data_IF_914265046504
#
_entry.id   IF_914265046504
#
_cell.length_a   1.000
_cell.length_b   1.000
_cell.length_c   1.000
_cell.angle_alpha   90.00
_cell.angle_beta   90.00
_cell.angle_gamma   90.00
#
_symmetry.space_group_name_H-M   'P 1'
#
loop_
_entity.id
_entity.type
_entity.pdbx_description
1 polymer ?
#
# COMPACT_ATOMS: atom_id res chain seq x y z
N UNK A 1 0.68 -11.30 19.23
CA UNK A 1 0.82 -12.23 18.85
C UNK A 1 0.37 -12.40 17.46
N UNK A 2 -0.63 -12.39 16.35
CA UNK A 2 -0.78 -12.50 15.58
C UNK A 2 0.09 -11.10 14.23
N UNK A 3 -0.16 -10.31 14.80
CA UNK A 3 0.54 -8.53 13.90
C UNK A 3 2.07 -9.02 14.27
N UNK A 4 2.75 -10.04 15.15
CA UNK A 4 4.24 -10.00 15.17
C UNK A 4 4.51 -11.09 13.92
N UNK A 5 3.82 -11.83 14.31
CA UNK A 5 3.95 -13.27 12.82
C UNK A 5 3.65 -12.47 11.81
N UNK A 6 2.50 -11.72 11.11
CA UNK A 6 2.81 -10.88 9.68
C UNK A 6 3.71 -10.26 9.52
N UNK A 7 4.77 -9.37 10.51
CA UNK A 7 5.78 -8.16 10.41
C UNK A 7 6.80 -9.39 10.19
N UNK A 8 6.87 -10.45 11.13
CA UNK A 8 8.32 -11.55 11.05
C UNK A 8 8.19 -11.96 9.76
N UNK A 9 7.34 -12.49 9.11
CA UNK A 9 6.66 -13.61 7.76
C UNK A 9 7.41 -12.09 6.59
N UNK A 10 7.08 -10.81 6.60
CA UNK A 10 7.21 -10.19 5.82
C UNK A 10 8.42 -9.94 5.74
N UNK A 11 9.25 -9.57 7.25
CA UNK A 11 10.89 -9.47 7.34
C UNK A 11 11.71 -10.37 6.80
N UNK A 12 11.18 -11.74 6.72
CA UNK A 12 11.57 -12.73 6.19
C UNK A 12 11.60 -12.71 4.75
N UNK A 13 10.80 -12.60 4.18
CA UNK A 13 10.53 -12.53 2.77
C UNK A 13 11.35 -11.14 2.46
N UNK A 14 11.32 -10.41 3.37
CA UNK A 14 12.17 -9.58 2.35
C UNK A 14 13.88 -8.97 2.59
N UNK A 15 14.11 -10.11 3.58
CA UNK A 15 15.66 -10.28 3.64
C UNK A 15 16.15 -11.25 2.52
N UNK A 16 15.33 -12.97 2.24
CA UNK A 16 15.36 -13.53 1.19
C UNK A 16 15.63 -12.79 -0.28
N UNK A 17 14.87 -12.32 -1.08
CA UNK A 17 15.06 -11.22 -1.60
C UNK A 17 16.05 -9.88 -1.69
N UNK A 18 16.22 -9.44 -0.94
CA UNK A 18 17.44 -8.62 -0.72
C UNK A 18 18.85 -9.27 -1.19
N UNK A 19 18.89 -10.64 -0.24
CA UNK A 19 19.99 -11.43 -0.39
C UNK A 19 19.94 -11.52 -2.39
N UNK A 20 18.97 -11.89 -2.90
CA UNK A 20 18.90 -12.45 -4.03
C UNK A 20 19.80 -11.28 -4.92
N UNK A 21 18.93 -10.10 -4.51
CA UNK A 21 19.13 -8.46 -5.38
C UNK A 21 20.53 -8.39 -5.28
N UNK A 22 21.06 -8.23 -3.81
CA UNK A 22 22.63 -7.96 -3.89
C UNK A 22 23.06 -9.11 -4.54
N UNK A 23 23.37 -10.40 -4.73
CA UNK A 23 24.24 -10.73 -5.68
C UNK A 23 24.00 -11.02 -7.19
N UNK A 24 22.22 -10.41 -7.46
CA UNK A 24 22.36 -10.19 -9.29
C UNK A 24 22.83 -8.83 -9.35
N UNK A 25 22.68 -7.91 -8.55
CA UNK A 25 22.91 -6.64 -8.73
C UNK A 25 24.54 -6.04 -8.23
N UNK A 26 25.47 -6.93 -7.59
CA UNK A 26 26.66 -6.48 -7.25
C UNK A 26 27.04 -5.71 -8.03
N UNK A 27 27.33 -5.94 -9.32
CA UNK A 27 28.62 -5.49 -10.32
C UNK A 27 28.02 -4.74 -11.30
N UNK A 28 26.73 -3.82 -11.14
CA UNK A 28 25.94 -3.07 -11.69
C UNK A 28 26.01 -1.63 -11.54
N UNK A 29 25.92 -0.64 -12.20
CA UNK A 29 25.93 0.87 -11.21
C UNK A 29 24.17 1.43 -11.48
N UNK A 30 23.97 1.77 -10.50
CA UNK A 30 22.43 2.68 -10.63
C UNK A 30 22.48 4.01 -10.46
N UNK A 31 22.12 4.99 -11.10
CA UNK A 31 21.44 6.58 -11.50
C UNK A 31 20.06 6.88 -10.66
N UNK A 32 19.00 5.87 -10.83
CA UNK A 32 18.15 5.72 -9.71
C UNK A 32 17.60 4.48 -9.12
N UNK A 33 16.85 4.81 -7.63
CA UNK A 33 16.51 3.43 -7.28
C UNK A 33 15.02 4.11 -7.36
N UNK A 34 13.95 2.76 -7.26
CA UNK A 34 12.77 3.23 -7.05
C UNK A 34 12.31 1.88 -6.04
N UNK A 35 11.87 2.46 -5.35
CA UNK A 35 11.14 1.94 -4.13
C UNK A 35 9.30 1.50 -3.62
N UNK A 36 8.82 0.72 -2.97
CA UNK A 36 7.72 1.15 -2.99
C UNK A 36 7.81 1.63 -1.22
N UNK A 37 6.72 2.46 -0.95
CA UNK A 37 6.44 2.98 0.48
C UNK A 37 5.02 1.97 0.49
N UNK A 38 5.29 0.94 1.32
CA UNK A 38 4.46 0.51 1.96
C UNK A 38 4.54 -0.19 3.20
N UNK A 39 4.90 -1.86 2.65
CA UNK A 39 5.27 -2.25 4.34
C UNK A 39 7.05 -1.97 4.36
N UNK A 40 8.14 -2.25 3.80
CA UNK A 40 9.52 -1.97 4.56
C UNK A 40 10.62 -0.50 3.98
N UNK A 41 11.22 -0.16 4.30
CA UNK A 41 12.27 1.04 4.29
C UNK A 41 13.61 -0.01 3.65
N UNK A 42 13.87 -1.63 3.83
CA UNK A 42 14.76 -1.71 3.73
C UNK A 42 16.12 -1.31 2.23
N UNK A 43 15.24 -1.81 1.23
CA UNK A 43 15.88 -1.72 0.05
C UNK A 43 16.19 0.39 -0.41
N UNK A 44 15.94 0.67 0.41
CA UNK A 44 16.46 1.93 0.52
C UNK A 44 18.17 1.99 0.53
N UNK A 45 18.64 1.07 1.06
CA UNK A 45 19.74 0.58 1.36
C UNK A 45 20.84 0.71 0.32
N UNK A 46 19.92 0.07 -1.54
CA UNK A 46 20.60 0.56 -2.38
C UNK A 46 20.91 1.59 -3.09
N UNK A 47 19.94 2.85 -2.33
CA UNK A 47 20.14 4.05 -2.93
C UNK A 47 20.93 4.78 -2.58
N UNK A 48 21.89 4.07 -1.07
CA UNK A 48 23.15 4.47 -0.59
C UNK A 48 24.37 4.19 -1.06
N UNK A 49 24.00 1.99 -1.62
CA UNK A 49 25.27 1.56 -2.19
C UNK A 49 25.57 1.84 -3.46
N UNK A 50 24.92 2.69 -4.57
CA UNK A 50 24.90 3.19 -5.49
C UNK A 50 25.09 4.82 -5.84
N UNK A 51 24.65 5.33 -4.54
CA UNK A 51 24.97 6.90 -4.41
C UNK A 51 23.64 7.25 -5.87
N UNK A 52 22.36 6.69 -5.20
CA UNK A 52 21.78 6.51 -6.78
C UNK A 52 20.25 8.00 -6.24
N UNK A 53 19.76 8.42 -7.15
CA UNK A 53 18.56 8.97 -6.59
C UNK A 53 17.41 8.38 -6.16
N UNK A 54 16.60 9.05 -5.52
CA UNK A 54 15.58 7.54 -4.81
C UNK A 54 13.89 8.86 -5.34
N UNK A 55 13.31 7.80 -6.27
CA UNK A 55 11.83 7.61 -6.23
C UNK A 55 11.04 6.77 -5.30
N UNK A 56 9.87 7.26 -5.12
CA UNK A 56 9.10 6.16 -4.27
C UNK A 56 7.60 5.67 -5.05
N UNK A 57 7.61 4.56 -4.87
CA UNK A 57 5.96 4.24 -5.25
C UNK A 57 5.38 3.96 -4.10
N UNK A 58 3.47 4.14 -4.29
CA UNK A 58 2.65 3.52 -3.34
C UNK A 58 1.40 3.05 -3.92
N UNK A 59 1.40 1.83 -4.10
CA UNK A 59 -0.08 0.92 -4.61
C UNK A 59 -1.19 1.02 -3.97
N UNK A 60 -1.08 1.76 -2.52
CA UNK A 60 -2.58 2.47 -1.86
C UNK A 60 -2.48 4.04 -1.66
N UNK A 61 -3.43 4.45 -1.06
CA UNK A 61 -3.46 5.98 -0.16
C UNK A 61 -2.05 5.99 0.63
N UNK A 62 -1.36 6.73 1.00
CA UNK A 62 0.26 6.97 1.50
C UNK A 62 -0.57 6.63 2.78
N UNK A 63 0.06 5.88 3.58
CA UNK A 63 0.15 5.30 4.65
C UNK A 63 1.08 6.19 5.87
N UNK A 64 0.15 5.98 7.06
CA UNK A 64 0.42 6.99 8.29
C UNK A 64 1.86 7.00 8.60
N UNK A 65 3.13 6.12 8.73
CA UNK A 65 4.06 5.48 8.40
C UNK A 65 5.10 6.70 7.51
N UNK A 66 4.60 6.81 6.10
CA UNK A 66 4.65 7.45 4.69
C UNK A 66 4.92 9.25 4.70
N UNK A 67 3.43 9.53 5.85
CA UNK A 67 3.27 10.69 5.75
C UNK A 67 3.90 12.04 6.10
N UNK A 68 5.18 11.71 7.16
CA UNK A 68 6.01 12.32 7.54
C UNK A 68 7.25 12.82 6.80
N UNK A 69 7.39 11.49 6.06
CA UNK A 69 8.67 11.93 4.99
C UNK A 69 8.66 12.68 4.15
N UNK A 70 7.22 13.16 3.42
CA UNK A 70 6.81 14.32 2.75
C UNK A 70 6.38 15.44 3.32
N UNK A 71 6.65 15.85 4.37
CA UNK A 71 5.61 16.51 5.30
C UNK A 71 4.21 16.79 4.55
N UNK A 72 3.30 15.57 4.78
CA UNK A 72 1.97 15.38 4.04
C UNK A 72 1.31 15.63 5.82
N UNK A 73 0.34 16.39 6.07
CA UNK A 73 -0.11 16.34 6.97
C UNK A 73 -1.52 15.21 7.27
N UNK A 74 -1.29 15.09 8.30
CA UNK A 74 -1.98 13.60 8.88
C UNK A 74 -2.45 13.71 10.13
N UNK A 75 -3.69 14.89 10.41
CA UNK A 75 -4.17 14.90 11.50
C UNK A 75 -5.97 14.07 11.94
N UNK A 76 -5.57 13.35 12.93
CA UNK A 76 -6.55 11.81 12.94
C UNK A 76 -8.11 12.79 13.23
N UNK A 77 -7.90 14.16 13.95
CA UNK A 77 -9.44 15.02 13.77
C UNK A 77 -10.22 14.79 12.30
N UNK A 78 -9.59 14.80 11.43
CA UNK A 78 -10.36 15.50 9.87
C UNK A 78 -9.61 14.20 9.05
N UNK A 79 -8.40 13.44 9.30
CA UNK A 79 -8.03 12.25 8.46
C UNK A 79 -8.56 11.25 8.73
N UNK A 80 -9.28 10.39 7.69
CA UNK A 80 -9.41 9.12 8.20
C UNK A 80 -8.47 7.98 8.16
N UNK A 81 -8.41 7.67 9.24
CA UNK A 81 -7.21 6.32 9.40
C UNK A 81 -7.26 4.97 7.89
N UNK A 82 -5.92 5.12 7.51
CA UNK A 82 -5.79 4.75 6.43
C UNK A 82 -6.43 3.43 5.74
N UNK A 83 -6.60 2.69 6.72
CA UNK A 83 -7.25 1.30 7.13
C UNK A 83 -8.69 0.75 7.26
N UNK A 84 -9.48 2.40 7.26
CA UNK A 84 -10.55 2.47 7.44
C UNK A 84 -11.44 2.62 6.66
N UNK A 85 -12.53 1.61 6.37
CA UNK A 85 -13.64 2.26 5.19
C UNK A 85 -14.31 3.53 5.93
N UNK A 86 -13.94 4.40 5.10
CA UNK A 86 -15.10 5.44 5.00
C UNK A 86 -15.33 6.16 7.25
N UNK A 87 -14.38 6.16 8.01
CA UNK A 87 -15.26 6.53 9.44
C UNK A 87 -16.05 7.77 9.07
N UNK A 88 -17.24 7.85 9.44
CA UNK A 88 -18.10 9.39 9.84
C UNK A 88 -16.95 10.11 10.68
N UNK A 89 -16.30 11.06 10.55
CA UNK A 89 -15.58 11.78 11.84
C UNK A 89 -16.81 13.09 12.30
N UNK A 90 -17.88 13.03 12.17
CA UNK A 90 -19.13 14.16 12.46
C UNK A 90 -18.98 13.97 14.57
N UNK A 91 -18.47 12.58 14.92
CA UNK A 91 -18.66 12.73 16.26
C UNK A 91 -17.39 12.11 16.80
N UNK A 92 -17.37 12.91 18.47
CA UNK A 92 -16.09 12.96 18.94
C UNK A 92 -15.68 11.59 19.33
N UNK A 93 -16.67 10.58 19.51
CA UNK A 93 -16.13 9.71 19.75
C UNK A 93 -15.54 8.39 18.52
N UNK A 94 -15.96 8.75 16.97
CA UNK A 94 -15.46 7.95 15.82
C UNK A 94 -13.65 9.31 15.79
N UNK A 95 -13.68 10.41 15.92
CA UNK A 95 -12.47 10.74 16.35
C UNK A 95 -11.85 10.43 17.28
N UNK A 96 -11.89 10.25 18.20
CA UNK A 96 -11.23 9.50 19.38
C UNK A 96 -10.98 8.08 18.93
N UNK A 97 -11.61 7.04 18.27
CA UNK A 97 -11.37 5.91 17.78
C UNK A 97 -10.15 5.96 16.38
N UNK A 98 -10.36 7.19 15.57
CA UNK A 98 -9.56 7.17 14.70
C UNK A 98 -7.93 7.86 15.07
N UNK A 99 -8.06 8.52 16.13
CA UNK A 99 -6.69 8.69 16.65
C UNK A 99 -6.08 7.41 16.95
N UNK A 100 -7.25 6.86 18.14
CA UNK A 100 -6.14 5.66 18.74
C UNK A 100 -5.71 4.35 17.93
N UNK A 101 -6.87 4.74 16.92
CA UNK A 101 -6.26 3.76 16.13
C UNK A 101 -4.94 4.00 15.07
N UNK A 102 -5.11 5.22 14.19
CA UNK A 102 -3.64 5.66 13.93
C UNK A 102 -2.53 5.76 14.56
N UNK A 103 -2.37 6.19 15.96
CA UNK A 103 -1.62 6.35 17.21
C UNK A 103 -1.20 4.68 17.39
N UNK A 104 -1.73 4.12 17.44
CA UNK A 104 -1.37 2.07 17.85
C UNK A 104 -0.29 1.85 16.76
N UNK A 105 -0.65 2.08 15.28
CA UNK A 105 -0.37 1.67 14.16
C UNK A 105 0.96 2.15 14.37
N UNK A 106 1.24 3.74 14.67
CA UNK A 106 2.13 4.35 13.79
C UNK A 106 3.53 3.93 15.26
N UNK A 107 3.12 4.04 16.38
CA UNK A 107 3.53 3.71 17.31
C UNK A 107 4.68 2.12 17.19
N UNK A 108 3.58 0.94 16.50
CA UNK A 108 3.83 -0.46 16.51
C UNK A 108 5.27 -0.36 15.30
N UNK A 109 5.03 0.30 14.21
CA UNK A 109 5.50 0.86 13.17
C UNK A 109 7.39 1.12 13.48
N UNK A 110 6.91 2.14 14.33
CA UNK A 110 8.01 3.07 14.60
C UNK A 110 8.98 2.87 15.60
N UNK A 111 8.64 1.83 16.61
CA UNK A 111 9.01 1.41 17.77
C UNK A 111 9.53 -0.07 17.45
N UNK A 112 9.02 -0.98 17.01
CA UNK A 112 9.33 -2.87 16.82
C UNK A 112 9.40 -2.42 15.30
N UNK A 113 9.23 -2.08 14.15
CA UNK A 113 9.15 -2.58 12.93
C UNK A 113 10.57 -2.02 12.40
N UNK A 114 10.25 -0.24 12.38
CA UNK A 114 11.89 0.56 12.12
C UNK A 114 13.17 -0.12 12.44
N UNK A 115 12.98 -0.44 13.31
CA UNK A 115 14.50 -0.69 14.53
C UNK A 115 15.19 -2.27 13.91
N UNK A 116 14.05 -3.18 13.67
CA UNK A 116 14.63 -4.04 12.94
C UNK A 116 14.69 -4.37 11.71
N UNK A 117 14.25 -3.28 10.63
CA UNK A 117 14.58 -3.04 9.57
C UNK A 117 15.84 -1.97 9.20
N UNK A 118 16.04 -1.32 10.42
CA UNK A 118 17.56 -0.78 10.42
C UNK A 118 18.48 -1.37 10.75
N UNK A 119 18.22 -1.97 11.68
CA UNK A 119 19.60 -3.39 11.81
C UNK A 119 19.57 -4.19 10.70
N UNK A 120 18.48 -4.69 9.69
CA UNK A 120 18.97 -5.63 8.94
C UNK A 120 19.79 -4.46 7.91
N UNK A 121 19.23 -3.83 7.33
CA UNK A 121 19.81 -2.69 6.69
C UNK A 121 21.54 -2.67 6.68
N UNK A 122 21.82 -2.38 7.75
CA UNK A 122 23.05 -2.36 8.44
C UNK A 122 23.59 -3.44 7.93
N UNK A 123 23.35 -5.05 8.65
CA UNK A 123 23.62 -6.07 8.69
C UNK A 123 24.42 -5.67 6.77
N UNK A 124 23.02 -5.48 6.14
CA UNK A 124 23.80 -5.74 4.20
C UNK A 124 24.46 -4.78 3.88
N UNK A 125 24.19 -3.87 4.14
CA UNK A 125 24.76 -2.21 3.59
C UNK A 125 25.89 -1.69 4.06
N UNK A 126 26.22 -2.28 5.41
CA UNK A 126 27.67 -1.96 6.17
C UNK A 126 27.09 -1.22 7.24
N UNK A 127 27.40 -1.26 8.24
CA UNK A 127 27.43 -0.37 9.89
C UNK A 127 27.61 1.31 9.82
N UNK A 128 28.71 1.37 8.87
CA UNK A 128 28.49 3.17 8.69
C UNK A 128 27.23 3.24 7.44
N UNK A 129 26.62 2.55 7.21
CA UNK A 129 25.40 3.31 6.35
C UNK A 129 24.62 4.45 7.27
N UNK A 130 24.12 5.41 6.31
CA UNK A 130 23.20 6.66 6.76
C UNK A 130 22.04 5.63 7.36
N UNK A 131 21.09 6.25 8.27
CA UNK A 131 19.95 5.90 9.00
C UNK A 131 18.89 5.88 7.68
N UNK A 132 18.06 4.69 7.41
CA UNK A 132 17.03 4.60 6.73
C UNK A 132 16.09 5.45 6.86
N UNK A 133 15.94 6.33 8.16
CA UNK A 133 15.12 7.30 8.56
C UNK A 133 15.80 8.72 7.37
N UNK A 134 17.29 8.93 7.73
CA UNK A 134 17.65 9.99 6.51
C UNK A 134 17.64 10.18 4.92
N UNK A 135 17.71 8.46 4.93
CA UNK A 135 17.40 7.86 3.41
C UNK A 135 16.02 8.52 2.43
N UNK A 136 15.05 8.27 3.55
CA UNK A 136 13.66 8.22 3.27
C UNK A 136 13.67 9.66 2.92
N UNK A 137 14.25 10.94 3.64
CA UNK A 137 13.90 12.03 3.24
C UNK A 137 14.71 12.61 1.96
N UNK A 138 15.53 12.28 1.40
CA UNK A 138 16.47 12.29 0.31
C UNK A 138 15.78 11.73 -0.88
N UNK A 139 14.52 11.47 -0.83
CA UNK A 139 13.39 10.66 -1.84
C UNK A 139 12.38 12.19 -2.03
N UNK A 140 13.03 12.09 -3.59
CA UNK A 140 12.91 12.99 -4.85
C UNK A 140 11.65 13.20 -5.00
N UNK A 141 10.89 12.31 -5.41
CA UNK A 141 9.57 12.21 -5.89
C UNK A 141 8.95 10.83 -5.32
N UNK A 142 7.17 11.06 -4.65
CA UNK A 142 6.17 9.83 -4.67
C UNK A 142 5.46 10.21 -5.79
N UNK A 143 5.38 8.74 -6.24
CA UNK A 143 3.94 8.72 -7.31
C UNK A 143 3.19 7.42 -6.33
N UNK A 144 2.03 7.85 -6.29
CA UNK A 144 0.73 7.26 -5.47
C UNK A 144 -0.35 6.79 -6.44
N UNK A 145 -0.77 5.39 -6.17
CA UNK A 145 -2.08 4.59 -6.77
C UNK A 145 -3.64 5.03 -6.14
N UNK A 146 -3.13 6.79 -6.13
CA UNK A 146 -4.60 7.09 -6.10
C UNK A 146 -5.24 8.39 -6.56
N UNK A 147 -6.17 8.49 -6.58
CA UNK A 147 -6.62 9.64 -7.11
C UNK A 147 -7.90 10.37 -6.49
N UNK A 148 -7.86 11.74 -6.73
CA UNK A 148 -8.28 12.84 -5.65
C UNK A 148 -10.22 13.10 -5.66
N UNK A 149 -10.26 12.14 -6.65
CA UNK A 149 -11.83 11.78 -6.61
C UNK A 149 -12.42 10.73 -5.60
N UNK A 150 -11.60 9.97 -5.24
CA UNK A 150 -11.96 8.75 -4.33
C UNK A 150 -11.99 8.80 -3.03
N UNK A 151 -11.10 9.94 -2.68
CA UNK A 151 -10.95 10.46 -1.20
C UNK A 151 -11.22 11.50 -1.16
N UNK A 152 -11.14 11.74 0.84
CA UNK A 152 -11.11 13.13 0.89
C UNK A 152 -10.13 14.26 0.63
N UNK A 153 -11.10 15.39 0.30
CA UNK A 153 -9.65 16.11 -0.12
C UNK A 153 -8.71 16.62 0.96
N UNK A 154 -7.34 16.47 0.29
CA UNK A 154 -6.14 16.03 1.69
C UNK A 154 -4.88 16.86 0.43
N UNK A 155 -4.64 17.88 1.39
CA UNK A 155 -3.18 18.59 0.94
C UNK A 155 -2.25 17.91 0.55
N UNK A 156 -1.12 17.68 -0.55
CA UNK A 156 -0.48 17.16 -0.82
C UNK A 156 0.77 18.39 -1.38
N UNK A 157 2.11 18.10 -1.00
CA UNK A 157 3.43 18.69 -1.33
C UNK A 157 3.88 18.22 -2.93
N UNK A 158 4.27 19.41 -3.87
CA UNK A 158 4.36 19.52 -5.44
C UNK A 158 5.26 18.04 -5.70
N UNK A 159 6.27 17.31 -4.73
CA UNK A 159 6.66 16.16 -4.82
C UNK A 159 6.22 14.94 -4.87
N UNK A 160 4.24 14.70 -4.13
CA UNK A 160 3.94 13.98 -4.01
C UNK A 160 2.25 13.94 -5.51
N UNK A 161 2.39 13.20 -6.35
CA UNK A 161 1.80 13.21 -7.59
C UNK A 161 1.14 11.58 -7.65
N UNK A 162 -0.48 12.03 -7.78
CA UNK A 162 -1.41 11.10 -7.61
C UNK A 162 -1.26 10.49 -9.55
N UNK A 163 -0.89 8.79 -9.34
CA UNK A 163 -1.46 8.92 -10.77
C UNK A 163 -2.03 7.25 -10.95
N UNK A 164 -3.14 7.21 -10.48
CA UNK A 164 -4.56 6.51 -9.69
C UNK A 164 -4.69 6.02 -10.94
N UNK A 165 -4.77 4.34 -11.34
CA UNK A 165 -5.04 3.96 -12.47
C UNK A 165 -4.12 3.90 -13.64
N UNK A 166 -2.71 4.18 -13.45
CA UNK A 166 -1.43 4.01 -14.67
C UNK A 166 -1.85 2.13 -14.86
N UNK A 167 -2.44 1.42 -14.49
CA UNK A 167 -2.19 0.06 -14.78
C UNK A 167 -3.32 0.06 -15.83
N UNK A 168 -4.36 0.85 -15.67
CA UNK A 168 -6.16 0.67 -16.52
C UNK A 168 -5.83 0.53 -18.72
N UNK A 169 -5.88 -0.39 -18.75
CA UNK A 169 -5.74 -0.12 -20.16
C UNK A 169 -7.25 0.19 -20.47
N UNK A 170 -7.33 1.08 -21.84
CA UNK A 170 -8.59 1.13 -22.81
C UNK A 170 -9.33 -0.43 -22.89
N UNK A 171 -10.74 0.45 -22.39
CA UNK A 171 -11.72 -0.21 -21.93
C UNK A 171 -11.82 -1.47 -23.74
N UNK A 172 -11.77 -2.64 -23.37
CA UNK A 172 -12.62 -3.51 -24.50
C UNK A 172 -14.06 -2.97 -24.97
N UNK A 173 -14.30 -2.87 -26.18
CA UNK A 173 -15.20 -2.94 -26.61
C UNK A 173 -16.14 -3.76 -26.13
N UNK A 174 -17.47 -3.59 -25.66
CA UNK A 174 -18.37 -4.67 -25.36
C UNK A 174 -18.50 -5.73 -26.03
N UNK A 175 -18.46 -6.85 -25.95
CA UNK A 175 -19.12 -8.05 -26.87
C UNK A 175 -20.50 -8.09 -27.27
N UNK A 176 -21.16 -7.93 -28.49
CA UNK A 176 -22.39 -7.80 -29.05
C UNK A 176 -22.95 -9.21 -29.07
N UNK A 177 -23.18 -9.07 -27.44
CA UNK A 177 -24.35 -10.41 -27.39
C UNK A 177 -25.55 -10.29 -28.31
N UNK A 178 -25.36 -11.61 -29.68
CA UNK A 178 -26.95 -10.93 -30.51
C UNK A 178 -27.93 -10.84 -29.35
N UNK A 179 -28.93 -10.39 -30.66
CA UNK A 179 -30.34 -10.08 -30.21
C UNK A 179 -31.57 -11.02 -29.84
N UNK A 180 -30.95 -12.09 -29.59
CA UNK A 180 -32.51 -12.98 -29.77
C UNK A 180 -32.92 -13.34 -27.92
N UNK A 181 -31.87 -12.77 -26.86
CA UNK A 181 -32.47 -12.82 -25.78
C UNK A 181 -32.36 -11.09 -25.03
N UNK A 182 -32.48 -10.02 -25.57
CA UNK A 182 -33.12 -9.16 -25.74
C UNK A 182 -33.71 -8.71 -24.00
N UNK A 183 -34.90 -9.32 -23.34
CA UNK A 183 -35.46 -9.18 -22.08
C UNK A 183 -34.84 -9.34 -20.94
N UNK A 184 -33.31 -10.03 -20.91
CA UNK A 184 -32.99 -10.48 -20.04
C UNK A 184 -31.42 -9.60 -19.87
N UNK A 185 -31.58 -8.27 -20.32
CA UNK A 185 -29.92 -7.78 -20.22
C UNK A 185 -29.83 -6.27 -19.96
N UNK A 186 -31.17 -5.58 -19.02
CA UNK A 186 -31.20 -4.23 -18.25
C UNK A 186 -31.19 -3.93 -16.83
N UNK A 187 -31.35 -5.39 -16.10
CA UNK A 187 -30.97 -5.04 -15.03
C UNK A 187 -29.76 -6.45 -14.48
N UNK A 188 -29.06 -5.62 -14.03
CA UNK A 188 -28.03 -6.79 -13.13
C UNK A 188 -26.91 -7.42 -13.44
N UNK A 189 -25.83 -6.86 -14.03
CA UNK A 189 -24.54 -7.69 -14.16
C UNK A 189 -23.41 -7.17 -13.17
N UNK A 190 -23.51 -8.01 -11.87
CA UNK A 190 -22.82 -8.40 -10.88
C UNK A 190 -21.43 -8.73 -11.44
N UNK A 191 -20.27 -7.82 -11.48
CA UNK A 191 -18.82 -8.17 -11.76
C UNK A 191 -18.27 -8.46 -10.40
N UNK A 192 -18.42 -9.94 -10.15
CA UNK A 192 -17.56 -10.24 -9.35
C UNK A 192 -16.16 -10.68 -9.39
N UNK A 193 -15.25 -9.54 -8.71
CA UNK A 193 -13.61 -10.13 -8.40
C UNK A 193 -13.08 -10.01 -7.71
N UNK A 194 -12.08 -11.00 -6.70
CA UNK A 194 -11.88 -11.50 -5.87
C UNK A 194 -10.32 -10.65 -5.78
N UNK A 195 -9.68 -10.21 -6.39
CA UNK A 195 -8.50 -9.80 -6.73
C UNK A 195 -7.68 -10.86 -6.65
N UNK A 196 -6.19 -10.82 -7.00
CA UNK A 196 -5.05 -11.69 -6.57
C UNK A 196 -4.46 -11.58 -5.56
N UNK A 197 -4.86 -11.31 -4.93
CA UNK A 197 -4.88 -11.64 -3.17
C UNK A 197 -5.61 -13.02 -1.99
N UNK A 198 -7.09 -12.90 -2.56
CA UNK A 198 -7.26 -13.55 -1.75
C UNK A 198 -7.69 -15.06 -1.32
N UNK A 199 -7.10 -15.90 -0.17
CA UNK A 199 -7.19 -17.10 -0.30
C UNK A 199 -8.69 -17.11 -0.29
N UNK A 200 -9.73 -17.77 -1.08
CA UNK A 200 -10.67 -17.85 -0.55
C UNK A 200 -11.43 -19.25 -0.63
N UNK A 201 -10.83 -20.54 0.30
CA UNK A 201 -11.81 -21.42 0.63
C UNK A 201 -12.99 -22.00 1.14
N UNK A 202 -12.74 -20.93 1.98
CA UNK A 202 -14.41 -21.56 3.10
C UNK A 202 -15.85 -20.45 2.62
N UNK A 203 -14.86 -18.92 2.61
CA UNK A 203 -16.20 -17.84 2.22
C UNK A 203 -17.00 -18.02 0.66
N UNK A 204 -15.86 -18.62 -0.29
CA UNK A 204 -16.36 -19.05 -1.72
C UNK A 204 -17.68 -19.57 -1.50
N UNK A 205 -17.37 -21.08 -0.76
CA UNK A 205 -19.14 -21.69 -0.37
C UNK A 205 -20.32 -20.97 0.18
N UNK A 206 -19.93 -20.41 1.29
CA UNK A 206 -21.09 -19.70 1.99
C UNK A 206 -21.72 -18.55 0.60
N UNK A 207 -20.87 -17.60 0.21
CA UNK A 207 -21.33 -16.75 -0.55
C UNK A 207 -21.81 -17.33 -2.17
N UNK A 208 -21.53 -18.40 -2.70
CA UNK A 208 -22.41 -18.80 -3.84
C UNK A 208 -23.69 -19.29 -3.46
N UNK A 209 -23.79 -20.10 -1.94
CA UNK A 209 -25.18 -19.93 -1.24
C UNK A 209 -26.31 -18.88 -1.36
N UNK A 210 -25.49 -17.79 -0.51
CA UNK A 210 -26.13 -16.48 -0.80
C UNK A 210 -27.01 -16.33 -1.60
N UNK A 211 -25.87 -16.15 -3.11
CA UNK A 211 -27.15 -15.96 -4.38
C UNK A 211 -27.76 -17.07 -4.85
N UNK A 212 -28.16 -17.94 -4.69
CA UNK A 212 -29.29 -19.26 -4.75
C UNK A 212 -30.17 -19.13 -3.85
N UNK A 213 -30.68 -18.67 -3.13
CA UNK A 213 -31.42 -18.45 -1.82
C UNK A 213 -32.85 -17.47 -2.10
N UNK A 214 -32.64 -16.41 -2.90
CA UNK A 214 -33.35 -15.43 -3.24
C UNK A 214 -34.27 -16.04 -4.83
N UNK A 215 -34.78 -16.72 -4.96
CA UNK A 215 -35.58 -17.63 -5.83
C UNK A 215 -36.95 -17.96 -5.98
N UNK A 216 -37.46 -18.13 -4.76
CA UNK A 216 -38.70 -18.42 -3.78
C UNK A 216 -39.59 -18.11 -3.17
N UNK A 217 -39.80 -16.72 -3.11
CA UNK A 217 -41.30 -15.60 -3.05
C UNK A 217 -41.63 -15.54 -3.88
#
# INVERSE_FOLDING_TARGET
MMINLLFELFTYLDNLVLEQLLQKLNNHKFDLVMTEIFNTDLFLGFAYKYKANIISLSSCPVVPWGTQRFGIPDNPAYIPYAFSSKIDLTSFTNRLWNFYSNFILKTVYEQYYLNKISNTAKKYFGSDMTSLEELTKKTSLLLVNSHPSLKEARPLPPQVIEIGGLHVKPAKPLLKVSSSNSYMIQKQKYIFSYGNDLFVGLQKYKFLRGVTYNHDL
#
